data_IF_423251296620
#
_entry.id   IF_423251296620
#
_cell.length_a   1.000
_cell.length_b   1.000
_cell.length_c   1.000
_cell.angle_alpha   90.00
_cell.angle_beta   90.00
_cell.angle_gamma   90.00
#
_symmetry.space_group_name_H-M   'P 1'
#
loop_
_entity.id
_entity.type
_entity.pdbx_description
1 polymer ?
#
# COMPACT_ATOMS: atom_id res chain seq x y z
N UNK A 1 -14.76 -3.63 10.60
CA UNK A 1 -15.30 -4.80 10.02
C UNK A 1 -14.68 -5.54 8.92
N UNK A 2 -14.52 -5.13 7.71
CA UNK A 2 -13.69 -5.49 6.76
C UNK A 2 -12.28 -5.42 6.80
N UNK A 3 -11.77 -4.63 7.48
CA UNK A 3 -10.07 -3.76 7.66
C UNK A 3 -9.77 -4.84 8.70
N UNK A 4 -10.56 -4.93 9.88
CA UNK A 4 -10.19 -5.87 11.01
C UNK A 4 -9.95 -7.19 10.23
N UNK A 5 -11.08 -8.00 10.02
CA UNK A 5 -10.51 -9.21 9.22
C UNK A 5 -8.90 -9.62 7.96
N UNK A 6 -8.90 -8.16 7.73
CA UNK A 6 -7.67 -8.06 6.59
C UNK A 6 -6.71 -8.00 7.61
N UNK A 7 -6.24 -7.23 8.78
CA UNK A 7 -6.01 -6.92 10.20
C UNK A 7 -5.24 -8.73 10.72
N UNK A 8 -6.79 -8.95 11.06
CA UNK A 8 -6.39 -10.52 11.79
C UNK A 8 -5.62 -11.53 10.84
N UNK A 9 -5.96 -11.69 9.45
CA UNK A 9 -5.45 -12.33 8.37
C UNK A 9 -3.90 -12.21 8.20
N UNK A 10 -3.32 -10.62 8.46
CA UNK A 10 -2.08 -9.72 8.29
C UNK A 10 -1.22 -10.82 9.45
N UNK A 11 -1.74 -10.36 10.86
CA UNK A 11 -1.40 -10.87 11.92
C UNK A 11 -1.01 -12.42 11.65
N UNK A 12 -1.74 -13.45 11.18
CA UNK A 12 -1.55 -14.73 10.69
C UNK A 12 -0.56 -15.04 10.49
N UNK A 13 -0.61 -14.07 9.01
CA UNK A 13 0.78 -14.07 8.24
C UNK A 13 2.15 -13.40 8.57
N UNK A 14 2.03 -13.13 9.46
CA UNK A 14 3.18 -12.62 10.71
C UNK A 14 3.35 -10.88 10.80
N UNK A 15 2.79 -10.28 9.43
CA UNK A 15 2.51 -9.36 9.86
C UNK A 15 2.11 -8.18 11.50
N UNK A 16 3.19 -7.22 11.65
CA UNK A 16 2.59 -6.13 12.92
C UNK A 16 1.66 -5.16 12.14
N UNK A 17 0.16 -5.35 12.73
CA UNK A 17 -0.61 -4.12 11.99
C UNK A 17 -1.34 -2.92 12.93
N UNK A 18 -1.39 -1.67 12.60
CA UNK A 18 -2.26 -0.68 12.88
C UNK A 18 -3.48 -0.25 11.97
N UNK A 19 -4.49 -0.10 12.78
CA UNK A 19 -5.18 0.29 11.81
C UNK A 19 -5.51 2.19 12.46
N UNK A 20 -5.68 2.85 11.25
CA UNK A 20 -5.81 4.15 11.84
C UNK A 20 -6.94 4.26 12.19
N UNK A 21 -7.66 5.42 13.20
CA UNK A 21 -9.17 5.65 13.61
C UNK A 21 -9.20 6.80 12.88
N UNK A 22 -10.02 7.14 11.94
CA UNK A 22 -9.95 8.63 11.19
C UNK A 22 -10.79 9.28 12.11
N UNK A 23 -12.07 9.05 13.05
CA UNK A 23 -12.47 9.83 13.75
C UNK A 23 -11.98 11.58 14.39
N UNK A 24 -12.29 12.32 14.01
CA UNK A 24 -12.14 13.50 14.26
C UNK A 24 -11.19 14.15 13.27
N UNK A 25 -10.55 13.53 12.27
CA UNK A 25 -9.60 13.90 11.30
C UNK A 25 -10.12 15.29 10.63
N UNK A 26 -9.52 16.60 10.55
CA UNK A 26 -10.37 17.70 10.28
C UNK A 26 -9.87 17.35 8.12
N UNK A 27 -10.86 17.85 7.63
CA UNK A 27 -10.44 17.98 5.99
C UNK A 27 -9.09 18.45 5.60
N UNK A 28 -8.68 18.22 5.04
CA UNK A 28 -7.04 18.45 3.91
C UNK A 28 -7.18 19.92 3.36
N UNK A 29 -8.09 20.65 3.09
CA UNK A 29 -7.99 22.27 2.98
C UNK A 29 -8.39 22.73 4.24
N UNK A 30 -8.45 22.64 5.68
CA UNK A 30 -8.75 23.39 6.92
C UNK A 30 -7.52 24.37 7.36
N UNK A 31 -8.11 25.34 7.90
CA UNK A 31 -7.14 26.24 8.28
C UNK A 31 -5.85 25.27 9.92
N UNK A 32 -4.95 25.76 9.76
CA UNK A 32 -3.90 24.52 10.97
C UNK A 32 -4.25 23.28 10.93
N UNK A 33 -4.53 22.57 9.55
CA UNK A 33 -4.14 21.02 9.78
C UNK A 33 -3.14 20.21 10.17
N UNK A 34 -1.82 20.60 9.77
CA UNK A 34 -0.71 20.26 9.93
C UNK A 34 0.02 20.18 11.79
N UNK A 35 -0.31 20.75 12.21
CA UNK A 35 -0.67 20.78 13.47
C UNK A 35 -1.79 20.01 14.12
N UNK A 36 -2.63 19.47 13.49
CA UNK A 36 -3.89 18.58 14.28
C UNK A 36 -3.40 17.18 14.72
N UNK A 37 -3.49 16.52 16.02
CA UNK A 37 -3.37 15.56 16.34
C UNK A 37 -3.56 14.12 15.42
N UNK A 38 -4.40 14.19 15.01
CA UNK A 38 -4.76 12.85 13.80
C UNK A 38 -4.05 13.03 12.60
N UNK A 39 -3.98 14.24 12.38
CA UNK A 39 -2.79 14.29 11.16
C UNK A 39 -1.39 13.62 10.86
N UNK A 40 -1.01 14.42 12.42
CA UNK A 40 0.56 13.83 12.79
C UNK A 40 0.29 12.21 13.08
N UNK A 41 -0.53 11.46 14.07
CA UNK A 41 -0.74 10.30 13.77
C UNK A 41 -0.95 9.45 12.61
N UNK A 42 -1.60 9.70 11.61
CA UNK A 42 -1.53 9.13 10.23
C UNK A 42 0.03 9.47 9.43
N UNK A 43 0.66 10.48 9.95
CA UNK A 43 1.65 10.59 9.37
C UNK A 43 2.77 9.73 9.85
N UNK A 44 2.68 9.98 10.78
CA UNK A 44 3.80 8.60 11.60
C UNK A 44 4.03 7.14 11.38
N UNK A 45 1.76 7.20 11.20
CA UNK A 45 1.73 5.41 10.99
C UNK A 45 1.95 5.26 9.35
N UNK A 46 1.82 6.41 8.56
CA UNK A 46 2.18 6.38 7.57
C UNK A 46 4.29 5.51 7.11
N UNK A 47 4.29 6.10 7.87
CA UNK A 47 6.40 6.37 8.11
C UNK A 47 6.78 4.86 8.64
N UNK A 48 5.56 4.25 9.42
CA UNK A 48 5.85 3.31 10.03
C UNK A 48 5.63 2.15 9.08
N UNK A 49 5.20 2.44 8.19
CA UNK A 49 4.48 1.33 7.53
C UNK A 49 5.36 0.98 6.27
N UNK A 50 5.62 -0.50 6.24
CA UNK A 50 5.52 -1.18 5.19
C UNK A 50 4.99 -1.32 3.96
N UNK A 51 4.06 -1.53 4.35
CA UNK A 51 3.19 -1.82 3.28
C UNK A 51 1.43 -1.31 3.66
N UNK A 52 0.57 -1.05 2.69
CA UNK A 52 -0.66 -0.17 3.48
C UNK A 52 -1.94 -1.31 2.71
N UNK A 53 -2.93 -1.15 3.46
CA UNK A 53 -4.12 -1.53 3.06
C UNK A 53 -5.02 -0.27 3.12
N UNK A 54 -5.78 -0.48 2.07
CA UNK A 54 -7.11 0.80 1.72
C UNK A 54 -8.05 0.25 1.62
N UNK A 55 -9.27 0.37 2.20
CA UNK A 55 -10.81 0.22 2.11
C UNK A 55 -11.43 0.89 1.99
N UNK A 56 -12.50 1.03 0.70
CA UNK A 56 -13.23 2.36 0.56
C UNK A 56 -14.93 1.79 0.74
N UNK A 57 -15.71 1.83 1.36
CA UNK A 57 -17.02 1.62 0.76
C UNK A 57 -17.60 2.14 -0.41
N UNK A 58 -18.14 2.08 -0.80
CA UNK A 58 -18.50 2.21 -2.80
C UNK A 58 -19.90 3.31 -2.23
N UNK A 59 -19.52 4.84 -2.35
CA UNK A 59 -21.04 5.85 -1.82
C UNK A 59 -20.92 6.61 -3.27
N UNK A 60 -22.29 6.69 -3.67
CA UNK A 60 -22.45 6.89 -4.78
C UNK A 60 -21.63 6.48 -6.15
N UNK A 61 -21.46 5.19 -6.34
CA UNK A 61 -20.67 4.63 -7.14
C UNK A 61 -19.10 5.33 -6.96
N UNK A 62 -18.95 5.84 -6.10
CA UNK A 62 -17.20 5.94 -5.76
C UNK A 62 -16.64 5.73 -4.22
N UNK A 63 -15.53 6.38 -4.45
CA UNK A 63 -14.57 6.58 -2.93
C UNK A 63 -15.64 7.21 -1.83
N UNK A 64 -15.46 7.04 -0.77
CA UNK A 64 -15.84 7.85 0.29
C UNK A 64 -15.15 9.03 0.23
N UNK A 65 -15.15 10.46 0.46
CA UNK A 65 -14.90 11.48 1.42
C UNK A 65 -13.79 10.94 2.13
N UNK A 66 -14.20 10.09 3.42
CA UNK A 66 -13.63 10.36 4.53
C UNK A 66 -12.06 9.30 3.85
N UNK A 67 -12.14 8.42 3.09
CA UNK A 67 -10.72 7.86 2.51
C UNK A 67 -9.59 8.79 1.43
N UNK A 68 -10.62 9.31 0.86
CA UNK A 68 -9.81 10.62 0.38
C UNK A 68 -9.21 11.62 1.48
N UNK A 69 -9.94 11.98 1.98
CA UNK A 69 -9.64 12.67 3.24
C UNK A 69 -8.00 12.27 3.52
N UNK A 70 -8.05 10.86 3.99
CA UNK A 70 -6.74 10.41 4.85
C UNK A 70 -5.71 10.76 3.62
N UNK A 71 -5.64 10.07 2.91
CA UNK A 71 -4.95 9.95 1.47
C UNK A 71 -4.35 11.54 0.91
N UNK A 72 -5.05 12.47 0.85
CA UNK A 72 -4.78 13.99 1.02
C UNK A 72 -3.82 14.65 2.00
N UNK A 73 -4.38 14.23 3.35
CA UNK A 73 -3.11 14.44 4.37
C UNK A 73 -1.65 13.38 4.43
N UNK A 74 -1.38 12.60 3.47
CA UNK A 74 -0.32 12.00 2.80
C UNK A 74 0.09 12.65 1.84
N UNK A 75 1.30 13.53 2.68
CA UNK A 75 2.64 14.30 1.14
C UNK A 75 2.96 13.40 0.40
N UNK A 76 3.59 13.59 -0.68
CA UNK A 76 4.13 13.05 -1.49
C UNK A 76 6.46 12.91 -0.62
N UNK A 77 6.06 14.28 -1.00
CA UNK A 77 7.70 15.17 0.22
C UNK A 77 7.22 15.79 1.31
N UNK A 78 8.00 15.87 2.23
CA UNK A 78 7.66 16.46 3.53
C UNK A 78 9.14 16.44 4.21
N UNK A 79 9.78 17.69 4.05
CA UNK A 79 11.19 17.78 4.62
C UNK A 79 12.30 16.51 4.40
N UNK A 80 12.27 15.90 3.12
CA UNK A 80 12.97 14.71 2.55
C UNK A 80 12.41 13.42 3.05
N UNK A 81 11.12 13.04 3.63
CA UNK A 81 10.75 11.85 3.87
C UNK A 81 9.75 11.79 2.50
N UNK A 82 9.38 10.38 2.94
CA UNK A 82 8.67 10.27 1.77
C UNK A 82 7.44 9.30 2.41
N UNK A 83 6.56 9.53 2.90
CA UNK A 83 5.75 8.50 3.72
C UNK A 83 4.71 7.43 3.09
N UNK A 84 4.58 7.26 1.56
CA UNK A 84 4.25 6.49 1.12
C UNK A 84 4.96 5.95 -0.16
N UNK A 85 6.13 6.66 -0.82
CA UNK A 85 6.51 6.02 -1.87
C UNK A 85 7.32 4.72 -2.05
N UNK A 86 7.54 4.16 -2.45
CA UNK A 86 7.93 2.81 -2.42
C UNK A 86 7.76 1.46 -1.69
N UNK A 87 6.32 2.05 -0.86
CA UNK A 87 5.26 0.94 -0.41
C UNK A 87 4.42 0.21 -0.75
N UNK A 88 4.31 -0.62 -0.69
CA UNK A 88 3.66 -1.76 -0.99
C UNK A 88 2.16 -1.14 -0.77
N UNK A 89 0.90 -1.68 -1.47
CA UNK A 89 -0.75 -1.30 -1.50
C UNK A 89 -1.26 -2.53 -2.15
N UNK A 90 -2.56 -2.72 -1.12
CA UNK A 90 -3.93 -3.39 -1.13
C UNK A 90 -5.15 -2.70 -1.09
N UNK A 91 -5.66 -2.54 -2.36
CA UNK A 91 -7.24 -2.11 -1.99
C UNK A 91 -7.97 -3.07 -1.87
N UNK A 92 -8.97 -2.57 -1.07
CA UNK A 92 -10.59 -3.69 -1.36
C UNK A 92 -11.44 -1.99 -0.86
N UNK A 93 -12.75 -2.65 -1.46
CA UNK A 93 -14.00 -1.97 -1.43
C UNK A 93 -14.92 -3.00 -0.38
N UNK A 94 -15.97 -2.31 -0.30
CA UNK A 94 -17.46 -3.24 0.27
C UNK A 94 -18.38 -2.10 -0.54
N UNK A 95 -19.49 -3.00 -1.20
CA UNK A 95 -20.74 -2.36 -1.32
C UNK A 95 -21.81 -2.39 -0.67
N UNK A 96 -23.51 -1.55 -0.62
CA UNK A 96 -24.23 -2.34 -0.23
C UNK A 96 -25.12 -2.97 -1.51
N UNK A 97 -25.02 -2.82 -2.35
CA UNK A 97 -25.58 -3.24 -3.89
C UNK A 97 -24.64 -4.38 -4.72
N UNK A 98 -25.16 -4.85 -5.99
CA UNK A 98 -24.77 -5.68 -6.73
C UNK A 98 -23.01 -5.37 -7.11
N UNK A 99 -22.53 -6.08 -7.05
CA UNK A 99 -20.84 -6.57 -7.26
C UNK A 99 -20.47 -4.90 -8.33
N UNK A 100 -19.62 -4.14 -8.35
CA UNK A 100 -18.55 -3.28 -8.65
C UNK A 100 -17.39 -3.38 -8.36
N UNK A 101 -16.50 -2.20 -8.97
CA UNK A 101 -14.62 -2.16 -8.62
C UNK A 101 -14.52 -0.71 -9.20
N UNK A 102 -15.69 0.33 -8.70
CA UNK A 102 -15.50 1.62 -9.22
C UNK A 102 -14.06 2.06 -8.22
N UNK A 103 -14.78 1.99 -6.87
CA UNK A 103 -13.87 2.17 -5.61
C UNK A 103 -12.28 1.68 -5.11
N UNK A 104 -12.09 0.58 -5.70
CA UNK A 104 -11.16 -0.12 -5.63
C UNK A 104 -10.12 0.83 -7.29
N UNK A 105 -10.73 0.42 -8.57
CA UNK A 105 -10.07 1.35 -9.37
C UNK A 105 -9.53 2.35 -9.19
N UNK A 106 -10.37 3.48 -8.55
CA UNK A 106 -10.30 4.79 -7.84
C UNK A 106 -8.79 4.71 -6.58
N UNK A 107 -9.04 3.74 -6.10
CA UNK A 107 -7.79 3.83 -5.04
C UNK A 107 -6.67 3.13 -5.55
N UNK A 108 -6.14 2.66 -6.45
CA UNK A 108 -5.40 2.23 -7.68
C UNK A 108 -4.96 3.14 -8.10
N UNK A 109 -5.48 3.67 -8.95
CA UNK A 109 -5.49 5.18 -9.21
C UNK A 109 -4.47 5.98 -8.25
N UNK A 110 -4.59 6.15 -7.32
CA UNK A 110 -4.27 6.54 -5.42
C UNK A 110 -3.30 6.21 -5.13
N UNK A 111 -3.10 4.96 -5.35
CA UNK A 111 -1.64 4.62 -5.04
C UNK A 111 -0.78 4.32 -5.55
N UNK A 112 -0.93 4.45 -7.28
CA UNK A 112 0.14 5.41 -8.19
C UNK A 112 0.79 6.48 -8.28
N UNK A 113 -0.46 7.40 -7.96
CA UNK A 113 -0.13 8.96 -7.63
C UNK A 113 0.99 9.06 -6.29
N UNK A 114 0.52 8.15 -5.21
CA UNK A 114 1.00 8.20 -4.12
C UNK A 114 2.64 7.05 -3.97
N UNK A 115 3.22 6.90 -5.46
CA UNK A 115 4.74 6.37 -5.86
C UNK A 115 4.39 4.57 -4.98
N UNK A 116 3.73 3.90 -4.80
CA UNK A 116 2.80 2.95 -4.21
C UNK A 116 3.10 1.48 -5.19
N UNK A 117 3.97 0.53 -4.62
CA UNK A 117 3.44 -0.78 -5.23
C UNK A 117 2.02 -1.08 -5.04
N UNK A 118 1.17 -0.78 -5.65
CA UNK A 118 0.08 -1.70 -5.79
C UNK A 118 -0.14 -3.01 -6.13
N UNK A 119 -0.26 -3.92 -4.92
CA UNK A 119 -0.10 -5.12 -5.60
C UNK A 119 -1.46 -5.59 -6.78
N UNK A 120 -1.23 -6.65 -7.33
CA UNK A 120 -2.42 -7.00 -8.54
C UNK A 120 -3.95 -7.60 -8.09
N UNK A 121 -3.46 -8.29 -7.10
CA UNK A 121 -5.04 -8.90 -6.50
C UNK A 121 -6.09 -7.61 -5.25
N UNK A 122 -6.85 -7.78 -5.51
CA UNK A 122 -7.95 -6.88 -5.13
C UNK A 122 -8.78 -7.42 -4.09
N UNK A 123 -9.59 -7.20 -3.36
CA UNK A 123 -11.26 -7.35 -2.95
C UNK A 123 -12.28 -6.36 -3.40
N UNK A 124 -12.97 -7.16 -3.55
CA UNK A 124 -14.77 -6.28 -3.47
C UNK A 124 -15.65 -7.10 -3.24
N UNK A 125 -15.92 -6.96 -2.00
CA UNK A 125 -17.37 -7.26 -1.37
C UNK A 125 -18.57 -6.67 -2.07
N UNK A 126 -19.68 -7.28 -2.56
CA UNK A 126 -20.54 -6.82 -2.35
C UNK A 126 -21.63 -7.49 -1.73
N UNK A 127 -23.54 -6.72 -1.53
CA UNK A 127 -24.05 -6.72 -0.46
C UNK A 127 -23.30 -7.16 0.36
N UNK A 128 -22.91 -6.28 1.24
CA UNK A 128 -21.37 -6.50 2.80
C UNK A 128 -22.51 -6.85 3.83
N UNK A 129 -23.21 -6.19 4.17
CA UNK A 129 -24.59 -6.95 5.17
C UNK A 129 -24.89 -8.38 5.32
N UNK A 130 -24.53 -9.34 3.99
CA UNK A 130 -24.95 -10.47 3.78
C UNK A 130 -23.74 -11.24 4.32
N UNK A 131 -22.25 -10.71 4.37
CA UNK A 131 -21.19 -11.75 4.55
C UNK A 131 -20.52 -11.34 5.45
N UNK A 132 -21.33 -10.61 6.78
CA UNK A 132 -21.09 -10.09 7.98
C UNK A 132 -21.77 -10.87 9.01
N UNK A 133 -21.47 -11.79 9.75
CA UNK A 133 -22.04 -12.26 11.19
C UNK A 133 -22.21 -10.92 12.25
N UNK A 134 -23.95 -11.52 13.08
CA UNK A 134 -23.64 -10.17 14.04
C UNK A 134 -22.62 -9.30 14.84
N UNK A 135 -21.74 -10.51 15.29
CA UNK A 135 -20.93 -10.18 15.83
C UNK A 135 -19.24 -9.04 14.93
N UNK A 136 -20.20 -9.24 13.85
CA UNK A 136 -19.02 -8.47 13.06
C UNK A 136 -17.80 -9.11 12.24
N UNK A 137 -17.77 -10.93 12.76
CA UNK A 137 -16.89 -11.37 11.43
C UNK A 137 -17.17 -12.06 10.30
N UNK A 138 -16.60 -11.92 9.30
CA UNK A 138 -16.98 -12.10 7.75
C UNK A 138 -17.13 -13.74 7.82
N UNK A 139 -18.49 -13.97 7.25
CA UNK A 139 -18.57 -15.71 6.50
C UNK A 139 -17.75 -16.01 6.08
N UNK A 140 -17.77 -17.45 6.14
CA UNK A 140 -17.05 -18.31 5.02
C UNK A 140 -17.68 -17.86 4.13
N UNK A 141 -16.92 -17.84 2.70
CA UNK A 141 -17.47 -17.57 1.61
C UNK A 141 -15.99 -17.00 0.63
N UNK A 142 -16.28 -16.95 -0.66
CA UNK A 142 -15.70 -17.13 -1.87
C UNK A 142 -14.71 -15.62 -1.80
N UNK A 143 -15.61 -14.43 -0.99
CA UNK A 143 -14.84 -13.03 -0.93
C UNK A 143 -14.08 -13.43 0.12
N UNK A 144 -14.31 -14.10 1.15
CA UNK A 144 -13.25 -14.44 2.50
C UNK A 144 -12.10 -14.84 1.89
N UNK A 145 -12.37 -15.96 0.91
CA UNK A 145 -10.95 -16.36 0.09
C UNK A 145 -9.85 -15.49 -0.47
N UNK A 146 -11.06 -14.81 -1.21
CA UNK A 146 -10.59 -13.70 -1.63
C UNK A 146 -9.35 -12.97 -1.19
N UNK A 147 -9.79 -12.56 0.24
CA UNK A 147 -9.63 -11.64 1.13
C UNK A 147 -7.89 -12.12 2.02
N UNK A 148 -8.36 -13.42 2.04
CA UNK A 148 -7.02 -14.27 2.13
C UNK A 148 -6.20 -13.87 1.44
N UNK A 149 -5.99 -14.36 -0.20
CA UNK A 149 -5.09 -13.91 -1.13
C UNK A 149 -4.54 -12.85 -1.43
N UNK A 150 -5.28 -11.93 -1.06
CA UNK A 150 -4.68 -10.57 -1.22
C UNK A 150 -3.59 -10.51 0.38
N UNK A 151 -3.98 -10.88 1.37
CA UNK A 151 -3.28 -10.70 2.47
C UNK A 151 -2.42 -10.94 2.21
N UNK A 152 -2.19 -12.26 1.89
CA UNK A 152 -0.94 -12.88 1.44
C UNK A 152 -0.25 -12.83 0.22
N UNK A 153 -0.39 -12.03 -0.32
CA UNK A 153 0.01 -11.76 -1.45
C UNK A 153 0.82 -10.36 -1.19
N UNK A 154 -0.05 -9.36 -0.63
CA UNK A 154 0.53 -8.49 0.20
C UNK A 154 1.35 -8.29 0.83
N UNK A 155 1.63 -9.51 1.93
CA UNK A 155 3.46 -9.77 2.88
C UNK A 155 3.73 -10.33 1.94
N UNK A 156 3.75 -11.49 1.12
CA UNK A 156 4.95 -11.53 -0.08
C UNK A 156 5.70 -10.55 -1.42
N UNK A 157 4.99 -9.98 -1.11
CA UNK A 157 5.43 -8.37 -1.88
C UNK A 157 6.08 -7.19 -1.16
N UNK A 158 5.48 -7.26 0.26
CA UNK A 158 5.92 -6.19 1.00
C UNK A 158 7.75 -6.88 1.62
N UNK A 159 7.84 -8.00 1.48
CA UNK A 159 9.05 -8.97 2.30
C UNK A 159 9.71 -8.97 0.64
N UNK A 160 9.57 -8.90 -0.32
CA UNK A 160 10.37 -9.05 -1.63
C UNK A 160 10.81 -7.62 -1.68
N UNK A 161 9.85 -7.14 -1.47
CA UNK A 161 10.58 -5.11 -1.52
C UNK A 161 11.18 -4.21 -0.24
N UNK A 162 10.74 -4.95 0.71
CA UNK A 162 11.21 -4.26 1.75
C UNK A 162 12.84 -4.94 1.94
N UNK A 163 13.70 -3.07 2.54
CA UNK A 163 15.22 -3.10 2.01
C UNK A 163 16.01 -2.80 0.58
N UNK A 164 14.80 -2.91 0.41
CA UNK A 164 15.25 -2.48 -1.66
C UNK A 164 14.31 -1.34 -2.09
N UNK A 165 13.65 -0.87 -0.98
CA UNK A 165 13.12 0.52 -1.40
C UNK A 165 13.98 1.60 -1.35
N UNK A 166 15.30 1.97 -1.19
CA UNK A 166 16.32 2.80 -2.03
C UNK A 166 16.64 2.93 -3.23
N UNK A 167 17.02 1.63 -3.78
CA UNK A 167 17.18 1.31 -4.84
C UNK A 167 15.93 1.26 -6.14
N UNK A 168 14.96 0.49 -5.20
CA UNK A 168 13.74 1.06 -6.58
C UNK A 168 12.93 2.56 -6.69
N UNK A 169 13.44 3.51 -6.15
CA UNK A 169 13.29 4.98 -5.50
C UNK A 169 14.62 5.91 -6.29
N UNK A 170 15.76 5.31 -6.20
CA UNK A 170 16.74 5.94 -6.62
C UNK A 170 16.48 6.05 -8.40
N UNK A 171 16.19 7.72 -8.74
CA UNK A 171 15.72 7.29 -10.17
C UNK A 171 16.48 8.24 -11.04
N UNK A 172 16.90 8.08 -12.14
CA UNK A 172 17.51 8.69 -13.07
C UNK A 172 17.53 10.51 -13.10
N UNK A 173 16.20 10.48 -13.19
CA UNK A 173 15.58 11.99 -13.47
C UNK A 173 16.19 12.96 -12.40
N UNK A 174 15.94 11.71 -11.16
CA UNK A 174 16.89 12.97 -9.89
C UNK A 174 17.68 13.29 -10.03
N UNK A 175 18.60 11.90 -10.05
CA UNK A 175 20.09 12.15 -10.17
C UNK A 175 21.01 12.88 -10.95
N UNK A 176 20.29 13.44 -12.28
CA UNK A 176 20.17 13.89 -13.45
C UNK A 176 20.39 16.07 -12.40
N UNK A 177 19.05 16.22 -11.62
CA UNK A 177 18.82 17.27 -11.25
C UNK A 177 19.57 17.44 -10.15
N UNK A 178 20.34 16.19 -9.35
CA UNK A 178 21.06 16.30 -8.45
C UNK A 178 22.48 16.44 -8.90
N UNK A 179 23.03 16.30 -10.29
CA UNK A 179 24.64 16.13 -10.48
C UNK A 179 25.12 14.99 -10.19
N UNK A 180 24.23 13.83 -9.28
CA UNK A 180 24.73 12.17 -8.94
C UNK A 180 25.19 11.72 -10.01
N UNK A 181 26.25 11.22 -10.88
CA UNK A 181 26.47 10.22 -11.47
C UNK A 181 25.85 8.81 -10.48
N UNK A 182 25.87 8.06 -11.63
CA UNK A 182 25.52 6.66 -11.01
C UNK A 182 26.85 6.17 -10.89
N UNK A 183 27.22 5.43 -10.00
CA UNK A 183 28.22 4.30 -9.31
C UNK A 183 28.37 2.78 -9.97
N UNK A 184 28.76 2.43 -10.77
CA UNK A 184 28.37 1.10 -11.52
C UNK A 184 29.27 -0.16 -10.25
N UNK A 185 30.00 0.37 -9.31
CA UNK A 185 30.97 -0.27 -8.35
C UNK A 185 29.09 -0.53 -7.39
N UNK A 186 28.21 0.55 -7.49
CA UNK A 186 27.54 0.27 -5.63
C UNK A 186 25.82 -0.02 -6.29
N UNK A 187 26.02 0.01 -8.16
CA UNK A 187 24.46 0.09 -8.38
C UNK A 187 23.95 -1.95 -8.62
N UNK A 188 23.54 -1.86 -8.20
CA UNK A 188 22.65 -3.43 -7.96
C UNK A 188 22.55 -3.88 -9.50
N UNK A 189 22.05 -3.33 -10.29
CA UNK A 189 21.97 -3.99 -12.00
C UNK A 189 23.31 -4.46 -12.55
N UNK A 190 24.35 -3.31 -12.33
CA UNK A 190 26.07 -3.54 -13.02
C UNK A 190 26.00 -4.50 -12.01
N UNK A 191 26.15 -5.04 -10.40
CA UNK A 191 26.26 -5.56 -9.96
C UNK A 191 25.48 -7.43 -10.07
N UNK A 192 24.31 -7.70 -10.61
CA UNK A 192 23.60 -8.89 -10.84
C UNK A 192 24.53 -9.21 -12.28
N UNK A 193 24.72 -8.34 -13.34
CA UNK A 193 25.03 -8.51 -14.21
C UNK A 193 26.51 -9.27 -14.32
N UNK A 194 27.42 -8.61 -13.86
CA UNK A 194 28.87 -8.77 -13.24
C UNK A 194 28.19 -10.35 -12.40
N UNK A 195 27.92 -10.67 -11.74
CA UNK A 195 27.30 -12.15 -11.02
C UNK A 195 26.84 -13.23 -11.94
N UNK A 196 26.62 -13.00 -13.00
CA UNK A 196 26.07 -13.71 -14.23
C UNK A 196 26.90 -14.06 -14.88
N UNK A 197 27.55 -12.98 -15.37
CA UNK A 197 28.74 -13.43 -16.37
C UNK A 197 29.99 -14.25 -15.48
N UNK A 198 30.28 -14.37 -14.44
CA UNK A 198 30.90 -14.43 -13.61
C UNK A 198 30.40 -16.09 -13.42
N UNK A 199 29.47 -16.19 -13.50
CA UNK A 199 28.49 -17.92 -13.21
C UNK A 199 28.72 -18.56 -14.71
N UNK A 200 28.46 -17.79 -15.66
CA UNK A 200 28.62 -18.07 -16.58
C UNK A 200 30.22 -19.03 -17.24
N UNK A 201 31.01 -18.16 -16.50
CA UNK A 201 32.27 -18.26 -17.15
C UNK A 201 33.36 -19.40 -16.40
N UNK A 202 32.51 -19.45 -14.92
CA UNK A 202 32.70 -20.62 -13.94
C UNK A 202 32.33 -21.92 -14.52
N UNK A 203 30.91 -22.15 -15.08
CA UNK A 203 30.35 -22.88 -15.74
C UNK A 203 30.50 -23.60 -16.97
N UNK A 204 31.57 -23.17 -17.64
CA UNK A 204 32.16 -22.77 -19.28
C UNK A 204 33.55 -23.71 -19.20
N UNK A 205 33.87 -23.53 -17.80
CA UNK A 205 35.33 -23.94 -17.80
C UNK A 205 35.32 -25.58 -16.81
N UNK A 206 35.64 -26.44 -17.42
CA UNK A 206 35.35 -27.80 -16.69
C UNK A 206 36.21 -28.21 -16.11
#
# INVERSE_FOLDING_TARGET
>A
MLVEEAARLLQTFGAETRIFDPRGLPHADDVDVKNHPKVKELLELSLWSEGHVWCSPERHGTITGLIKTQIDHLPLVSGGIRPTQGRTLAVMQVSGGSQSFNSVNQLRQLGRWMRMFTIPNQSSVAKAFEEFEENGRMKPSSYYDRLVDVMEELVKFTLLLRGRAAYLVDRYSERVKEDRPLDPATDLASQAIADHSRKEAQASNP
#
